data_IF_154710370147
#
_entry.id   IF_154710370147
#
_cell.length_a   1.000
_cell.length_b   1.000
_cell.length_c   1.000
_cell.angle_alpha   90.00
_cell.angle_beta   90.00
_cell.angle_gamma   90.00
#
_symmetry.space_group_name_H-M   'P 1'
#
loop_
_entity.id
_entity.type
_entity.pdbx_description
1 polymer ?
#
# COMPACT_ATOMS: atom_id res chain seq x y z
N UNK A 1 -14.30 2.96 -35.86
CA UNK A 1 -14.21 4.14 -34.44
C UNK A 1 -14.31 3.01 -32.86
N UNK A 2 -13.29 2.16 -32.89
CA UNK A 2 -13.47 2.18 -31.18
C UNK A 2 -12.53 1.23 -30.47
N UNK A 3 -11.41 1.36 -30.95
CA UNK A 3 -10.14 0.08 -30.27
C UNK A 3 -9.08 0.99 -29.26
N UNK A 4 -9.93 2.36 -29.27
CA UNK A 4 -8.39 3.00 -27.88
C UNK A 4 -9.41 2.87 -26.49
N UNK A 5 -10.56 2.48 -26.18
CA UNK A 5 -11.23 2.92 -24.47
C UNK A 5 -10.53 1.52 -23.99
N UNK A 6 -10.62 0.01 -24.58
CA UNK A 6 -10.14 -0.96 -23.61
C UNK A 6 -8.89 -1.20 -23.49
N UNK A 7 -7.80 -0.57 -24.34
CA UNK A 7 -6.58 -0.64 -24.05
C UNK A 7 -5.93 0.19 -22.87
N UNK A 8 -6.69 1.83 -22.58
CA UNK A 8 -6.15 2.65 -21.88
C UNK A 8 -6.66 2.02 -20.47
N UNK A 9 -7.95 1.47 -20.30
CA UNK A 9 -8.63 0.83 -18.90
C UNK A 9 -7.75 0.03 -18.71
N UNK A 10 -7.48 -1.20 -19.26
CA UNK A 10 -6.42 -2.26 -18.77
C UNK A 10 -5.05 -1.58 -18.26
N UNK A 11 -4.47 -0.75 -19.38
CA UNK A 11 -2.67 -0.16 -18.84
C UNK A 11 -3.34 0.43 -17.23
N UNK A 12 -4.25 1.15 -17.22
CA UNK A 12 -4.70 2.24 -15.96
C UNK A 12 -5.30 1.06 -14.62
N UNK A 13 -5.65 -0.19 -15.06
CA UNK A 13 -6.18 -0.87 -14.07
C UNK A 13 -4.33 -1.89 -13.31
N UNK A 14 -3.80 -2.22 -14.12
CA UNK A 14 -2.39 -2.79 -13.81
C UNK A 14 -1.91 -1.81 -13.81
N UNK A 15 -1.35 -0.65 -13.75
CA UNK A 15 -0.88 0.30 -12.94
C UNK A 15 -1.17 0.50 -11.75
N UNK A 16 -3.10 0.34 -11.17
CA UNK A 16 -3.12 0.60 -10.30
C UNK A 16 -3.24 -0.75 -9.62
N UNK A 17 -3.24 -1.81 -10.09
CA UNK A 17 -2.83 -2.79 -9.38
C UNK A 17 -1.37 -3.05 -8.88
N UNK A 18 -0.23 -2.58 -9.79
CA UNK A 18 1.15 -2.33 -9.57
C UNK A 18 1.66 -1.37 -8.21
N UNK A 19 0.63 -0.59 -8.39
CA UNK A 19 0.93 0.79 -7.30
C UNK A 19 0.73 -0.13 -5.77
N UNK A 20 -0.95 -0.71 -5.58
CA UNK A 20 -1.66 -1.33 -4.61
C UNK A 20 -0.36 -2.43 -4.10
N UNK A 21 0.36 -3.16 -4.94
CA UNK A 21 1.54 -4.49 -4.79
C UNK A 21 2.46 -3.85 -3.92
N UNK A 22 3.14 -2.86 -4.23
CA UNK A 22 4.16 -1.81 -4.06
C UNK A 22 4.13 -1.25 -2.38
N UNK A 23 2.86 -0.67 -2.38
CA UNK A 23 1.84 -0.71 -1.15
C UNK A 23 1.89 -1.47 -0.22
N UNK A 24 1.45 -2.76 -0.55
CA UNK A 24 1.39 -4.01 0.44
C UNK A 24 2.52 -4.01 0.99
N UNK A 25 3.68 -4.26 0.19
CA UNK A 25 4.85 -4.77 0.47
C UNK A 25 5.70 -4.13 1.10
N UNK A 26 5.97 -2.44 0.93
CA UNK A 26 6.36 -1.82 1.66
C UNK A 26 5.91 -1.63 2.94
N UNK A 27 4.84 -1.50 3.56
CA UNK A 27 4.20 -1.59 4.36
C UNK A 27 4.13 -2.89 5.51
N UNK A 28 4.25 -4.02 4.98
CA UNK A 28 4.85 -5.36 5.55
C UNK A 28 6.67 -5.30 5.37
N UNK A 29 6.98 -4.42 4.37
CA UNK A 29 8.59 -4.71 5.43
C UNK A 29 8.72 -4.09 6.03
N UNK A 30 7.96 -3.27 6.76
CA UNK A 30 8.56 -2.26 7.86
C UNK A 30 7.86 -3.08 8.96
N UNK A 31 6.76 -3.88 8.65
CA UNK A 31 6.29 -4.62 10.05
C UNK A 31 7.27 -5.61 9.78
N UNK A 32 8.22 -6.22 8.77
CA UNK A 32 9.03 -6.99 8.81
C UNK A 32 10.68 -6.84 9.85
N UNK A 33 10.58 -5.43 9.58
CA UNK A 33 12.15 -4.93 10.27
C UNK A 33 11.79 -4.46 12.28
N UNK A 34 10.04 -4.19 12.03
CA UNK A 34 10.20 -4.26 13.40
C UNK A 34 9.75 -5.67 14.06
N UNK A 35 10.47 -6.73 13.46
CA UNK A 35 10.20 -8.02 13.96
C UNK A 35 8.97 -9.23 13.85
N UNK A 36 7.93 -8.28 13.34
CA UNK A 36 6.71 -8.87 12.71
C UNK A 36 7.16 -10.41 11.62
N UNK A 37 6.62 -11.70 11.48
CA UNK A 37 6.76 -12.59 10.85
C UNK A 37 6.33 -11.93 9.23
N UNK A 38 6.88 -12.67 7.89
CA UNK A 38 6.66 -11.81 6.86
C UNK A 38 5.24 -12.55 6.34
N UNK A 39 4.76 -13.54 6.64
CA UNK A 39 3.39 -13.77 6.58
C UNK A 39 2.24 -13.11 7.27
N UNK A 40 2.49 -12.61 8.87
CA UNK A 40 1.43 -12.09 9.79
C UNK A 40 1.98 -10.65 8.71
N UNK A 41 2.82 -10.21 8.49
CA UNK A 41 3.54 -8.49 7.84
C UNK A 41 1.88 -8.28 6.78
N UNK A 42 2.39 -9.43 5.93
CA UNK A 42 1.64 -9.30 4.65
C UNK A 42 0.53 -9.17 4.58
N UNK A 43 -0.14 -10.57 5.90
CA UNK A 43 -1.95 -10.08 6.01
C UNK A 43 -1.95 -8.67 6.50
N UNK A 44 -1.50 -8.00 7.49
CA UNK A 44 -1.96 -6.84 8.46
C UNK A 44 -1.40 -6.11 7.12
N UNK A 45 -0.99 -5.63 6.31
CA UNK A 45 -0.40 -4.84 5.70
C UNK A 45 -1.71 -4.48 4.08
N UNK A 46 -2.84 -5.95 3.98
CA UNK A 46 -3.27 -5.96 3.55
C UNK A 46 -4.52 -5.68 4.00
N UNK A 47 -4.19 -5.71 5.49
CA UNK A 47 -5.48 -5.76 6.13
C UNK A 47 -6.18 -3.93 6.27
N UNK A 48 -4.67 -3.34 6.42
CA UNK A 48 -4.58 -2.15 6.58
C UNK A 48 -4.94 -1.08 5.36
N UNK A 49 -4.58 -1.50 3.82
CA UNK A 49 -4.82 -1.26 2.52
C UNK A 49 -6.12 -1.22 2.43
N UNK A 50 -6.59 -2.25 2.43
CA UNK A 50 -8.13 -2.62 2.41
C UNK A 50 -9.04 -1.81 3.15
N UNK A 51 -9.20 -1.19 4.33
CA UNK A 51 -9.42 -0.40 5.54
C UNK A 51 -9.26 0.89 4.55
N UNK A 52 -8.16 1.23 4.68
CA UNK A 52 -7.80 2.22 3.96
C UNK A 52 -8.80 2.72 2.46
N UNK A 53 -8.59 1.73 1.66
CA UNK A 53 -9.50 2.40 0.29
C UNK A 53 -11.18 2.47 0.79
N UNK A 54 -11.25 1.72 1.67
CA UNK A 54 -12.72 1.60 2.84
C UNK A 54 -12.72 3.14 3.06
N UNK A 55 -12.63 3.89 3.80
CA UNK A 55 -12.23 4.86 4.24
C UNK A 55 -12.25 5.87 3.35
N UNK A 56 -11.49 5.67 2.06
CA UNK A 56 -11.80 6.56 1.07
C UNK A 56 -12.75 6.80 0.30
N UNK A 57 -13.57 5.34 0.48
CA UNK A 57 -14.86 5.62 -0.04
C UNK A 57 -15.83 5.90 0.60
N UNK A 58 -15.93 5.54 1.43
CA UNK A 58 -16.87 6.41 2.06
C UNK A 58 -16.55 7.44 3.36
N UNK A 59 -15.48 7.89 2.38
CA UNK A 59 -15.36 9.48 3.12
C UNK A 59 -15.29 10.06 4.03
N UNK A 60 -14.71 8.44 4.94
CA UNK A 60 -13.71 8.87 6.30
C UNK A 60 -12.26 9.22 6.74
N UNK A 61 -12.09 10.11 5.61
CA UNK A 61 -10.80 10.79 5.97
C UNK A 61 -10.73 12.64 5.43
N UNK A 62 -9.78 12.99 5.80
CA UNK A 62 -9.28 14.70 5.47
C UNK A 62 -7.96 14.43 5.05
N UNK A 63 -8.18 15.21 3.64
CA UNK A 63 -6.95 15.60 3.19
C UNK A 63 -6.55 17.43 2.90
N UNK A 64 -5.26 17.83 3.60
CA UNK A 64 -4.65 18.69 3.85
C UNK A 64 -4.82 19.28 2.41
N UNK A 65 -4.24 20.45 2.09
CA UNK A 65 -3.47 21.78 1.25
C UNK A 65 -2.42 20.97 0.74
N UNK A 66 -1.81 20.31 0.62
CA UNK A 66 -0.55 19.28 0.38
C UNK A 66 -0.88 18.26 0.01
N UNK A 67 -2.21 17.85 -0.21
CA UNK A 67 -2.44 16.13 -0.53
C UNK A 67 -1.59 15.08 0.61
N UNK A 68 -1.74 15.26 1.84
CA UNK A 68 -2.15 14.72 2.57
C UNK A 68 -3.34 14.11 3.28
N UNK A 69 -3.46 12.99 3.24
CA UNK A 69 -4.32 12.21 3.57
C UNK A 69 -4.18 11.40 4.94
N UNK A 70 -5.27 11.91 6.04
CA UNK A 70 -5.28 11.21 6.96
C UNK A 70 -6.62 10.74 7.37
N UNK A 71 -6.79 9.76 7.92
CA UNK A 71 -7.55 8.82 8.15
C UNK A 71 -8.38 9.07 9.54
N UNK A 72 -9.62 8.68 9.78
CA UNK A 72 -10.79 9.34 10.92
C UNK A 72 -10.06 8.00 11.75
N UNK A 73 -10.01 7.11 11.59
CA UNK A 73 -9.09 6.03 12.38
C UNK A 73 -7.34 5.98 12.09
N UNK A 74 -6.89 5.79 12.89
CA UNK A 74 -4.95 6.38 13.28
C UNK A 74 -4.76 5.23 13.53
N UNK A 75 -5.50 3.30 13.64
CA UNK A 75 -4.86 2.59 13.09
C UNK A 75 -5.13 2.08 11.98
N UNK A 76 -5.22 2.60 10.69
CA UNK A 76 -4.82 2.12 9.33
C UNK A 76 -4.31 3.21 8.69
N UNK A 77 -3.77 3.99 9.66
CA UNK A 77 -2.58 4.77 8.95
C UNK A 77 -1.20 4.09 8.64
N UNK A 78 -0.53 3.91 7.00
CA UNK A 78 0.99 3.02 6.67
C UNK A 78 1.94 3.19 8.23
N UNK A 79 2.61 2.05 8.39
CA UNK A 79 3.60 2.12 9.60
C UNK A 79 4.30 3.09 8.62
N UNK A 80 5.41 3.69 9.68
CA UNK A 80 6.42 4.78 9.52
C UNK A 80 7.58 3.94 9.12
N UNK A 81 8.47 4.42 8.35
CA UNK A 81 9.89 3.52 7.99
C UNK A 81 11.07 4.03 9.16
N UNK A 82 11.59 2.87 9.68
CA UNK A 82 12.02 3.59 10.91
C UNK A 82 13.37 4.10 10.61
N UNK A 83 13.89 5.45 11.01
CA UNK A 83 15.17 6.14 10.82
C UNK A 83 16.15 5.31 10.69
N UNK A 84 16.99 5.10 9.19
CA UNK A 84 18.36 4.33 8.95
C UNK A 84 17.82 3.15 8.50
N UNK A 85 16.60 2.96 8.37
CA UNK A 85 16.32 1.25 7.63
C UNK A 85 15.56 1.68 6.66
N UNK A 86 15.62 2.50 5.70
CA UNK A 86 15.04 2.70 4.32
C UNK A 86 15.71 1.98 3.38
N UNK A 87 16.81 1.84 3.17
CA UNK A 87 17.77 0.68 2.72
C UNK A 87 16.86 -0.90 2.94
N UNK A 88 17.23 -1.29 3.81
CA UNK A 88 16.60 -2.40 4.48
C UNK A 88 14.91 -2.57 4.33
N UNK A 89 14.26 -1.75 4.50
CA UNK A 89 12.74 -2.05 3.98
C UNK A 89 12.44 -1.67 2.94
N UNK A 90 13.50 -1.13 2.01
CA UNK A 90 13.27 -1.17 0.56
C UNK A 90 13.20 -2.54 -0.19
N UNK A 91 14.93 -3.24 0.39
CA UNK A 91 14.93 -4.75 -0.30
C UNK A 91 14.45 -5.48 0.20
N UNK A 92 13.58 -5.49 1.59
CA UNK A 92 12.76 -6.53 2.18
C UNK A 92 11.29 -6.07 0.87
N UNK A 93 10.83 -5.15 1.15
CA UNK A 93 9.88 -4.77 -0.18
C UNK A 93 9.96 -5.32 -1.20
N UNK A 94 11.14 -5.12 -2.13
CA UNK A 94 11.55 -5.92 -2.74
C UNK A 94 11.58 -7.51 -3.32
N UNK A 95 11.79 -7.97 -2.35
CA UNK A 95 11.39 -9.28 -2.18
C UNK A 95 10.13 -10.21 -1.22
N UNK A 96 9.40 -9.26 -0.87
CA UNK A 96 7.73 -9.66 -0.32
C UNK A 96 6.98 -9.48 -1.87
N UNK A 97 7.12 -8.56 -2.80
CA UNK A 97 6.59 -7.90 -3.96
C UNK A 97 6.13 -9.05 -4.77
N UNK A 98 7.33 -10.48 -4.81
CA UNK A 98 6.93 -11.51 -5.66
C UNK A 98 5.86 -12.58 -4.65
N UNK A 99 5.84 -12.27 -3.61
CA UNK A 99 4.89 -12.92 -2.69
C UNK A 99 3.43 -12.23 -2.86
N UNK A 100 2.98 -11.58 -3.71
CA UNK A 100 1.87 -10.63 -3.67
C UNK A 100 1.44 -10.93 -5.09
N UNK A 101 0.03 -11.73 -4.87
CA UNK A 101 -0.98 -12.29 -6.06
C UNK A 101 -1.93 -11.43 -6.11
#
# INVERSE_FOLDING_TARGET
MGIGSNYYVEVAEEEYREALREEIARDAAVFVVEGIDRASSLKAAREIIEAQQEAISSGAYDEDENGVIRFHDSSIESPVTPLGKESQVNAIAAELIDSID
#
